data_IF_922824542287
#
_entry.id   IF_922824542287
#
_cell.length_a   1.000
_cell.length_b   1.000
_cell.length_c   1.000
_cell.angle_alpha   90.00
_cell.angle_beta   90.00
_cell.angle_gamma   90.00
#
_symmetry.space_group_name_H-M   'P 1'
#
loop_
_entity.id
_entity.type
_entity.pdbx_description
1 polymer ?
#
# COMPACT_ATOMS: atom_id res chain seq x y z
N UNK A 1 30.35 18.67 -4.50
CA UNK A 1 28.99 18.85 -4.18
C UNK A 1 28.39 20.05 -4.71
N UNK A 2 27.34 20.02 -5.95
CA UNK A 2 26.57 21.51 -5.98
C UNK A 2 25.03 20.50 -6.01
N UNK A 3 24.42 21.05 -5.26
CA UNK A 3 22.78 21.18 -4.96
C UNK A 3 22.46 21.90 -6.09
N UNK A 4 22.37 20.99 -7.79
CA UNK A 4 21.27 21.34 -8.71
C UNK A 4 19.71 21.23 -8.04
N UNK A 5 19.13 22.16 -8.70
CA UNK A 5 17.67 22.32 -8.45
C UNK A 5 17.05 21.08 -9.52
N UNK A 6 15.93 20.45 -9.07
CA UNK A 6 15.29 18.91 -9.76
C UNK A 6 14.86 19.48 -10.99
N UNK A 7 14.79 20.67 -11.17
CA UNK A 7 14.69 21.32 -13.13
C UNK A 7 16.27 20.50 -13.49
N UNK A 8 16.98 21.46 -13.53
CA UNK A 8 18.16 20.98 -14.44
C UNK A 8 18.76 19.70 -14.61
N UNK A 9 18.16 18.08 -13.39
CA UNK A 9 18.77 16.94 -13.85
C UNK A 9 17.39 16.51 -15.48
N UNK A 10 16.50 16.88 -15.33
CA UNK A 10 15.18 17.14 -16.28
C UNK A 10 15.98 17.24 -17.47
N UNK A 11 16.50 18.65 -17.50
CA UNK A 11 16.65 19.12 -18.76
C UNK A 11 17.87 18.27 -19.80
N UNK A 12 18.42 17.23 -19.57
CA UNK A 12 19.22 16.72 -20.05
C UNK A 12 19.09 15.38 -20.75
N UNK A 13 17.82 14.93 -20.08
CA UNK A 13 17.17 14.04 -20.40
C UNK A 13 16.25 13.82 -21.74
N UNK A 14 16.29 13.20 -22.63
CA UNK A 14 14.72 13.16 -23.34
C UNK A 14 14.00 12.03 -22.73
N UNK A 15 12.56 11.74 -23.44
CA UNK A 15 12.17 11.60 -23.19
C UNK A 15 12.23 9.81 -23.02
N UNK A 16 12.90 9.46 -21.98
CA UNK A 16 12.41 7.88 -21.38
C UNK A 16 11.39 7.87 -21.14
N UNK A 17 10.55 6.87 -21.58
CA UNK A 17 9.27 6.72 -20.47
C UNK A 17 10.00 5.21 -19.72
N UNK A 18 10.06 5.60 -18.12
CA UNK A 18 10.62 4.54 -17.09
C UNK A 18 9.57 3.01 -17.05
N UNK A 19 10.54 2.12 -17.61
CA UNK A 19 9.93 0.84 -17.22
C UNK A 19 9.17 0.88 -15.69
N UNK A 20 8.39 0.57 -15.81
CA UNK A 20 7.39 0.52 -14.37
C UNK A 20 7.04 -1.01 -14.26
N UNK A 21 7.04 -1.37 -13.17
CA UNK A 21 6.92 -2.65 -12.85
C UNK A 21 5.63 -2.26 -11.61
N UNK A 22 4.06 -2.99 -12.18
CA UNK A 22 3.30 -2.91 -10.97
C UNK A 22 2.81 -4.09 -10.62
N UNK A 23 3.15 -4.90 -8.94
CA UNK A 23 2.44 -5.77 -7.95
C UNK A 23 1.53 -5.35 -7.80
N UNK A 24 0.46 -6.47 -7.37
CA UNK A 24 -0.99 -5.98 -6.80
C UNK A 24 -0.77 -7.21 -5.83
N UNK A 25 -1.05 -6.77 -4.45
CA UNK A 25 -1.26 -8.02 -3.42
C UNK A 25 -1.97 -7.32 -2.14
N UNK A 26 -2.72 -8.65 -1.55
CA UNK A 26 -3.26 -8.80 -0.56
C UNK A 26 -2.66 -8.59 1.08
N UNK A 27 -3.10 -7.13 1.85
CA UNK A 27 -2.62 -6.90 2.86
C UNK A 27 -3.58 -7.33 3.88
N UNK A 28 -3.00 -8.67 4.81
CA UNK A 28 -3.98 -8.96 6.30
C UNK A 28 -3.94 -7.92 7.43
N UNK A 29 -4.36 -7.11 8.02
CA UNK A 29 -4.01 -5.90 8.90
C UNK A 29 -4.70 -6.83 10.06
N UNK A 30 -4.00 -6.67 11.06
CA UNK A 30 -4.28 -7.64 12.45
C UNK A 30 -4.42 -6.22 13.09
N UNK A 31 -5.75 -6.63 14.06
CA UNK A 31 -5.87 -5.70 15.34
C UNK A 31 -5.33 -5.50 16.53
N UNK A 32 -4.54 -4.68 17.29
CA UNK A 32 -3.65 -4.36 17.98
C UNK A 32 -4.43 -4.80 19.22
N UNK A 33 -5.83 -4.39 19.16
CA UNK A 33 -6.91 -4.60 20.42
C UNK A 33 -8.08 -5.39 20.76
N UNK A 34 -8.22 -6.57 19.21
CA UNK A 34 -9.28 -7.15 19.20
C UNK A 34 -9.09 -8.43 18.68
N UNK A 35 -9.92 -10.00 18.45
CA UNK A 35 -9.50 -10.75 17.95
C UNK A 35 -10.11 -10.29 16.35
N UNK A 36 -9.63 -9.43 15.28
CA UNK A 36 -10.20 -8.76 14.44
C UNK A 36 -9.12 -8.85 13.38
N UNK A 37 -9.53 -8.83 12.30
CA UNK A 37 -8.62 -8.26 11.35
C UNK A 37 -8.69 -8.24 9.72
N UNK A 38 -8.41 -7.29 9.17
CA UNK A 38 -9.08 -6.83 7.72
C UNK A 38 -8.03 -6.99 6.65
N UNK A 39 -9.14 -6.86 5.42
CA UNK A 39 -8.44 -7.56 4.43
C UNK A 39 -8.47 -6.56 3.05
N UNK A 40 -7.40 -5.85 2.34
CA UNK A 40 -7.23 -5.19 1.45
C UNK A 40 -6.04 -5.01 0.51
N UNK A 41 -6.53 -4.86 -0.54
CA UNK A 41 -5.55 -4.50 -1.98
C UNK A 41 -4.80 -3.59 -1.60
N UNK A 42 -3.11 -3.94 -1.92
CA UNK A 42 -2.48 -2.55 -2.34
C UNK A 42 -1.59 -2.91 -3.54
N UNK A 43 -1.33 -2.01 -4.18
CA UNK A 43 -0.61 -2.12 -5.15
C UNK A 43 0.82 -1.26 -4.85
N UNK A 44 2.14 -1.94 -5.38
CA UNK A 44 3.33 -1.22 -5.32
C UNK A 44 3.90 -1.20 -6.61
N UNK A 45 4.39 0.04 -7.12
CA UNK A 45 5.02 0.26 -8.68
C UNK A 45 6.27 0.79 -8.29
N UNK A 46 7.40 0.75 -8.99
CA UNK A 46 8.40 0.55 -9.05
C UNK A 46 8.64 1.16 -9.86
N UNK A 47 9.74 2.42 -10.43
CA UNK A 47 10.13 3.45 -11.10
C UNK A 47 11.54 3.52 -11.07
N UNK A 48 12.55 2.77 -11.77
CA UNK A 48 13.56 2.74 -11.74
C UNK A 48 14.40 3.76 -12.68
N UNK A 49 15.25 4.51 -11.52
CA UNK A 49 16.33 5.34 -12.00
C UNK A 49 17.37 5.09 -12.06
N UNK A 50 18.40 3.96 -12.95
CA UNK A 50 19.87 3.82 -12.91
C UNK A 50 20.11 2.78 -11.17
N UNK A 51 21.12 3.21 -9.92
CA UNK A 51 21.05 2.73 -9.31
C UNK A 51 19.83 2.83 -7.87
N UNK A 52 18.99 3.22 -8.22
CA UNK A 52 17.90 3.94 -7.67
C UNK A 52 16.62 3.40 -7.70
N UNK A 53 15.70 2.97 -7.08
CA UNK A 53 13.96 3.30 -7.76
C UNK A 53 13.43 3.64 -6.57
N UNK A 54 12.18 5.37 -7.13
CA UNK A 54 11.14 5.12 -6.89
C UNK A 54 10.28 4.10 -6.95
N UNK A 55 9.31 4.13 -5.18
CA UNK A 55 8.29 2.69 -4.62
C UNK A 55 7.15 2.68 -4.39
N UNK A 56 6.41 3.36 -4.80
CA UNK A 56 4.86 3.44 -4.45
C UNK A 56 4.08 2.71 -3.94
N UNK A 57 3.55 2.74 -3.07
CA UNK A 57 2.22 2.02 -2.65
C UNK A 57 1.62 2.73 -2.63
N UNK A 58 -0.33 2.17 -3.53
CA UNK A 58 -1.25 2.58 -3.23
C UNK A 58 -2.39 1.43 -2.55
N UNK A 59 -2.99 2.00 -1.38
CA UNK A 59 -3.59 1.64 -1.03
C UNK A 59 -5.08 2.00 -1.19
N UNK A 60 -6.05 0.76 -1.51
CA UNK A 60 -7.79 1.19 -1.43
C UNK A 60 -8.91 0.37 -0.62
N UNK A 61 -9.95 0.91 -0.40
CA UNK A 61 -10.75 0.44 0.56
C UNK A 61 -11.00 -0.89 0.33
N UNK A 62 -10.85 -1.52 -0.24
CA UNK A 62 -11.45 -3.31 -0.29
C UNK A 62 -10.23 -4.05 -1.34
N UNK A 63 -11.06 -5.25 -2.30
CA UNK A 63 -9.98 -5.97 -2.80
C UNK A 63 -10.99 -5.48 -4.49
N UNK A 64 -10.60 -4.72 -5.67
CA UNK A 64 -10.77 -4.66 -6.81
C UNK A 64 -10.36 -5.58 -7.92
N UNK A 65 -9.19 -6.24 -7.61
CA UNK A 65 -8.62 -7.25 -8.67
C UNK A 65 -9.25 -8.61 -8.14
N UNK A 66 -10.07 -8.83 -9.56
CA UNK A 66 -10.65 -10.18 -9.20
C UNK A 66 -10.43 -11.43 -9.15
N UNK A 67 -8.25 -11.66 -9.13
CA UNK A 67 -7.24 -12.77 -9.15
C UNK A 67 -7.97 -12.77 -7.59
N UNK A 68 -7.37 -11.63 -6.99
CA UNK A 68 -6.98 -11.78 -5.44
C UNK A 68 -8.19 -11.98 -4.46
N UNK A 69 -9.34 -11.63 -5.33
CA UNK A 69 -10.53 -12.36 -4.60
C UNK A 69 -10.39 -13.79 -4.19
N UNK A 70 -10.11 -14.61 -4.79
CA UNK A 70 -10.07 -15.78 -3.74
C UNK A 70 -9.08 -16.73 -2.74
N UNK A 71 -7.89 -15.24 -3.19
CA UNK A 71 -7.18 -15.12 -1.57
C UNK A 71 -7.64 -14.41 -0.40
N UNK A 72 -8.73 -13.65 -1.05
CA UNK A 72 -9.61 -13.12 -0.01
C UNK A 72 -10.51 -14.30 0.49
N UNK A 73 -10.96 -15.16 0.03
CA UNK A 73 -12.05 -16.02 0.66
C UNK A 73 -10.77 -17.12 1.74
N UNK A 74 -9.66 -17.41 0.85
CA UNK A 74 -9.06 -18.31 1.65
C UNK A 74 -8.40 -17.69 2.33
N UNK A 75 -8.33 -16.30 2.87
CA UNK A 75 -7.56 -15.46 4.10
C UNK A 75 -8.75 -15.56 5.61
N UNK A 76 -9.79 -15.49 4.65
CA UNK A 76 -10.90 -14.93 5.69
C UNK A 76 -11.58 -16.74 5.76
N UNK A 77 -10.90 -17.57 5.50
CA UNK A 77 -11.41 -19.04 6.14
C UNK A 77 -10.78 -19.31 7.21
N UNK A 78 -8.98 -18.84 6.93
CA UNK A 78 -8.05 -19.25 7.67
C UNK A 78 -8.45 -18.42 8.90
N UNK A 79 -8.52 -16.89 8.59
CA UNK A 79 -9.19 -16.22 9.91
C UNK A 79 -9.95 -16.79 10.67
N UNK A 80 -11.07 -17.34 9.86
CA UNK A 80 -12.60 -17.54 11.02
C UNK A 80 -11.94 -19.05 11.86
N UNK A 81 -11.01 -20.27 11.18
CA UNK A 81 -10.54 -20.97 11.93
C UNK A 81 -9.95 -21.01 13.15
N UNK A 82 -9.05 -19.64 13.08
CA UNK A 82 -8.32 -18.92 13.79
C UNK A 82 -9.40 -18.06 15.07
N UNK A 83 -10.60 -18.34 14.62
CA UNK A 83 -11.72 -17.56 15.79
C UNK A 83 -11.05 -15.75 15.66
N UNK A 84 -10.70 -15.57 13.93
CA UNK A 84 -10.39 -14.12 14.39
C UNK A 84 -11.77 -13.62 13.60
N UNK A 85 -12.23 -12.35 13.37
CA UNK A 85 -13.28 -11.91 12.89
C UNK A 85 -13.01 -10.82 11.68
N UNK A 86 -12.92 -11.17 10.40
CA UNK A 86 -12.49 -10.24 9.90
C UNK A 86 -13.61 -9.33 9.09
N UNK A 87 -13.59 -7.53 9.41
CA UNK A 87 -13.86 -6.34 9.16
C UNK A 87 -13.63 -5.46 7.89
N UNK A 88 -14.65 -5.68 7.25
CA UNK A 88 -14.60 -4.99 6.16
C UNK A 88 -14.43 -3.64 6.01
N UNK A 89 -12.99 -3.47 5.40
CA UNK A 89 -12.05 -2.81 5.28
C UNK A 89 -13.39 -0.82 4.64
N UNK A 90 -14.42 -0.84 4.02
CA UNK A 90 -15.30 -0.17 3.59
C UNK A 90 -15.87 0.72 4.85
N UNK A 91 -16.09 -0.26 5.81
CA UNK A 91 -16.95 -0.05 6.97
C UNK A 91 -16.20 0.71 8.09
N UNK A 92 -14.81 0.69 7.94
CA UNK A 92 -13.16 1.26 8.89
C UNK A 92 -13.00 2.27 8.27
N UNK A 93 -13.12 2.70 6.97
CA UNK A 93 -13.19 4.17 6.27
C UNK A 93 -13.93 5.04 7.09
N UNK A 94 -15.04 4.73 7.34
CA UNK A 94 -16.47 5.22 8.22
C UNK A 94 -16.10 7.05 7.42
N UNK A 95 -17.33 7.63 7.94
CA UNK A 95 -17.20 9.25 7.70
C UNK A 95 -16.72 9.79 8.86
N UNK A 96 -15.49 10.55 7.99
CA UNK A 96 -15.02 11.54 8.72
C UNK A 96 -15.42 12.37 9.63
N UNK A 97 -15.93 11.85 10.80
CA UNK A 97 -16.47 13.14 11.79
C UNK A 97 -15.24 14.01 12.46
N UNK A 98 -15.72 15.31 12.07
CA UNK A 98 -14.77 16.34 12.39
C UNK A 98 -14.06 16.01 14.07
N UNK A 99 -12.60 16.01 14.06
CA UNK A 99 -12.26 15.50 15.23
C UNK A 99 -12.25 14.05 15.89
N UNK A 100 -12.53 13.14 15.23
CA UNK A 100 -12.22 12.00 16.01
C UNK A 100 -11.57 11.30 14.52
N UNK A 101 -10.73 9.93 15.33
CA UNK A 101 -9.99 9.45 14.59
C UNK A 101 -10.75 8.17 13.89
N UNK A 102 -10.68 8.14 12.79
CA UNK A 102 -10.75 6.86 12.07
C UNK A 102 -10.89 5.18 12.71
N UNK A 103 -12.39 4.33 12.70
CA UNK A 103 -11.66 3.23 13.41
C UNK A 103 -10.81 2.33 12.73
N UNK A 104 -10.31 2.61 11.82
CA UNK A 104 -9.20 1.86 10.85
C UNK A 104 -8.04 2.13 12.05
N UNK A 105 -7.64 3.76 11.93
CA UNK A 105 -6.46 4.22 12.82
C UNK A 105 -6.47 3.63 14.18
N UNK A 106 -7.68 3.48 14.79
CA UNK A 106 -7.30 3.31 16.00
C UNK A 106 -7.30 1.17 16.19
N UNK A 107 -7.65 0.85 15.68
CA UNK A 107 -7.77 -0.88 15.20
C UNK A 107 -6.26 -1.61 14.38
N UNK A 108 -5.68 -0.62 13.52
CA UNK A 108 -4.57 -1.15 12.15
C UNK A 108 -3.81 -0.18 12.32
N UNK A 109 -3.88 0.77 11.55
CA UNK A 109 -2.60 1.79 11.46
C UNK A 109 -2.89 3.21 11.24
N UNK A 110 -1.83 4.12 11.91
CA UNK A 110 -2.14 5.40 12.41
C UNK A 110 -2.28 5.85 10.45
N UNK A 111 -1.24 5.65 9.53
CA UNK A 111 -1.46 5.54 8.05
C UNK A 111 -3.44 5.57 7.14
N UNK A 112 -3.72 6.56 6.52
CA UNK A 112 -5.09 6.03 6.36
C UNK A 112 -5.04 4.96 5.47
N UNK A 113 -6.64 4.52 5.83
CA UNK A 113 -7.04 3.31 4.93
C UNK A 113 -6.39 3.35 3.28
N UNK A 114 -7.11 4.67 2.67
CA UNK A 114 -6.84 4.84 1.53
C UNK A 114 -5.89 5.83 1.35
N UNK A 115 -4.56 5.15 1.14
CA UNK A 115 -3.45 6.02 0.97
C UNK A 115 -2.69 6.12 -0.46
N UNK A 116 -1.74 7.16 -0.74
CA UNK A 116 -0.52 7.11 -1.72
C UNK A 116 0.41 6.82 -0.87
N UNK A 117 1.46 6.34 -0.84
CA UNK A 117 2.91 7.06 -0.43
C UNK A 117 4.11 6.39 -1.16
N UNK A 118 5.23 6.51 -1.14
CA UNK A 118 6.53 6.60 -1.86
C UNK A 118 7.63 7.20 -1.18
N UNK A 119 8.53 5.88 -1.27
CA UNK A 119 10.09 6.66 -1.12
C UNK A 119 11.15 6.29 -1.73
N UNK A 120 12.47 7.11 -2.35
CA UNK A 120 13.64 6.46 -2.53
C UNK A 120 14.48 5.26 -1.94
N UNK A 121 14.08 4.00 -2.61
CA UNK A 121 14.98 2.82 -2.92
C UNK A 121 16.40 2.92 -3.68
N UNK A 122 17.68 2.47 -2.77
CA UNK A 122 18.61 1.99 -3.16
C UNK A 122 18.46 0.83 -4.05
N UNK A 123 19.06 0.53 -5.15
CA UNK A 123 19.02 -1.10 -5.64
C UNK A 123 20.19 -1.38 -5.28
N UNK A 124 20.55 -2.53 -4.68
CA UNK A 124 21.97 -2.76 -4.07
C UNK A 124 22.54 -3.53 -6.04
N UNK A 125 23.82 -3.42 -5.56
CA UNK A 125 24.76 -3.63 -6.70
C UNK A 125 24.72 -5.66 -6.51
N UNK A 126 24.09 -6.70 -7.31
CA UNK A 126 24.22 -7.89 -7.28
C UNK A 126 25.81 -8.00 -6.18
N UNK A 127 25.99 -8.49 -5.53
CA UNK A 127 27.27 -9.48 -5.16
C UNK A 127 27.65 -10.71 -5.80
#
# INVERSE_FOLDING_TARGET
>A
MAEGSWVELREGRGAVVPEASEERGLRVGLSALHRAATVQEFALRATVEGPVAWVEESRVAGVDDRRLQLFVKAAQGLLRTMKITTLDAAFLEGPAVEGADPLWSLLFDASPMVSRAGEWVTLGAER
#
